data_IF_348331888359
#
_entry.id   IF_348331888359
#
_cell.length_a   1.000
_cell.length_b   1.000
_cell.length_c   1.000
_cell.angle_alpha   90.00
_cell.angle_beta   90.00
_cell.angle_gamma   90.00
#
_symmetry.space_group_name_H-M   'P 1'
#
loop_
_entity.id
_entity.type
_entity.pdbx_description
1 polymer ?
#
# COMPACT_ATOMS: atom_id res chain seq x y z
N UNK A 1 -14.02 -12.88 -22.87
CA UNK A 1 -15.05 -12.13 -22.43
C UNK A 1 -15.57 -11.25 -23.27
N UNK A 2 -16.29 -10.76 -24.24
CA UNK A 2 -16.89 -9.51 -24.44
C UNK A 2 -16.21 -8.16 -24.50
N UNK A 3 -14.69 -8.27 -24.64
CA UNK A 3 -14.01 -7.02 -24.31
C UNK A 3 -14.46 -6.67 -25.95
N UNK A 4 -14.50 -7.19 -27.00
CA UNK A 4 -14.91 -6.34 -28.69
C UNK A 4 -16.27 -6.65 -28.92
N UNK A 5 -17.08 -6.97 -28.01
CA UNK A 5 -18.31 -6.73 -28.50
C UNK A 5 -18.65 -5.26 -28.97
N UNK A 6 -18.88 -5.49 -30.50
CA UNK A 6 -19.42 -4.48 -31.04
C UNK A 6 -20.54 -3.55 -30.97
N UNK A 7 -21.01 -2.90 -30.29
CA UNK A 7 -22.60 -2.17 -30.61
C UNK A 7 -23.25 -1.79 -31.25
N UNK A 8 -24.59 -2.05 -31.47
CA UNK A 8 -25.20 -1.68 -32.60
C UNK A 8 -25.58 -0.31 -32.77
N UNK A 9 -25.48 -0.04 -34.19
CA UNK A 9 -25.87 1.71 -34.25
C UNK A 9 -26.64 2.24 -33.24
N UNK A 10 -26.81 2.93 -32.73
CA UNK A 10 -27.76 3.91 -31.49
C UNK A 10 -28.82 4.33 -32.65
N UNK A 11 -30.48 3.74 -32.59
CA UNK A 11 -31.33 5.03 -33.05
C UNK A 11 -31.21 5.72 -33.12
N UNK A 12 -31.40 6.75 -33.45
CA UNK A 12 -32.14 8.35 -33.21
C UNK A 12 -32.43 8.46 -32.36
N UNK A 13 -32.07 9.36 -31.37
CA UNK A 13 -32.95 9.66 -29.61
C UNK A 13 -32.77 8.63 -28.68
N UNK A 14 -32.25 7.72 -28.64
CA UNK A 14 -32.12 6.80 -27.89
C UNK A 14 -30.67 6.76 -27.28
N UNK A 15 -29.60 7.88 -27.86
CA UNK A 15 -27.98 7.82 -27.35
C UNK A 15 -28.20 8.01 -25.75
N UNK A 16 -28.76 8.76 -24.97
CA UNK A 16 -28.94 8.82 -23.55
C UNK A 16 -28.92 6.96 -23.05
N UNK A 17 -29.95 6.05 -24.05
CA UNK A 17 -30.46 4.81 -23.49
C UNK A 17 -29.11 4.68 -23.89
N UNK A 18 -28.86 4.03 -24.87
CA UNK A 18 -27.35 3.44 -25.25
C UNK A 18 -26.22 3.53 -24.37
N UNK A 19 -26.22 4.78 -23.86
CA UNK A 19 -25.36 5.18 -23.22
C UNK A 19 -25.02 4.22 -21.77
N UNK A 20 -26.34 4.57 -21.56
CA UNK A 20 -26.80 4.13 -20.30
C UNK A 20 -26.53 2.78 -20.11
N UNK A 21 -26.79 2.19 -21.18
CA UNK A 21 -26.89 0.14 -21.47
C UNK A 21 -25.30 -0.21 -21.71
N UNK A 22 -24.43 0.56 -22.26
CA UNK A 22 -22.86 0.34 -22.17
C UNK A 22 -22.49 0.63 -20.63
N UNK A 23 -22.99 2.02 -19.97
CA UNK A 23 -22.31 1.87 -18.26
C UNK A 23 -22.96 0.41 -17.44
N UNK A 24 -24.42 0.12 -17.90
CA UNK A 24 -24.62 -1.58 -17.20
C UNK A 24 -23.98 -2.71 -17.61
N UNK A 25 -23.64 -2.38 -18.84
CA UNK A 25 -22.70 -3.23 -19.30
C UNK A 25 -21.18 -3.85 -18.86
N UNK A 26 -20.60 -2.51 -18.91
CA UNK A 26 -19.39 -2.41 -18.21
C UNK A 26 -18.92 -2.75 -16.92
N UNK A 27 -20.36 -2.18 -16.20
CA UNK A 27 -20.31 -2.69 -14.62
C UNK A 27 -20.05 -4.22 -14.15
N UNK A 28 -21.58 -4.51 -15.19
CA UNK A 28 -21.37 -5.89 -15.29
C UNK A 28 -20.32 -6.85 -15.31
N UNK A 29 -19.20 -6.76 -16.44
CA UNK A 29 -18.48 -7.27 -17.36
C UNK A 29 -17.17 -6.98 -16.03
N UNK A 30 -17.45 -5.82 -14.86
CA UNK A 30 -16.16 -5.69 -14.59
C UNK A 30 -16.38 -6.42 -12.97
N UNK A 31 -17.61 -6.53 -12.84
CA UNK A 31 -18.42 -7.53 -11.29
C UNK A 31 -18.40 -8.89 -11.94
N UNK A 32 -18.21 -9.45 -13.20
CA UNK A 32 -18.08 -10.40 -13.57
C UNK A 32 -16.87 -11.16 -13.74
N UNK A 33 -15.91 -9.95 -13.78
CA UNK A 33 -14.33 -10.74 -13.85
C UNK A 33 -13.93 -10.53 -12.05
N UNK A 34 -14.35 -9.80 -11.22
CA UNK A 34 -13.92 -9.44 -9.85
C UNK A 34 -14.67 -10.99 -9.76
N UNK A 35 -16.23 -11.42 -9.53
CA UNK A 35 -16.39 -12.50 -9.15
C UNK A 35 -15.35 -13.73 -9.06
N UNK A 36 -14.72 -13.88 -10.40
CA UNK A 36 -13.78 -14.96 -10.51
C UNK A 36 -12.86 -14.86 -10.20
N UNK A 37 -12.52 -13.80 -9.40
CA UNK A 37 -11.11 -13.62 -9.24
C UNK A 37 -11.21 -14.59 -7.65
N UNK A 38 -9.81 -15.49 -7.14
CA UNK A 38 -9.72 -15.84 -5.75
C UNK A 38 -9.91 -14.64 -4.80
N UNK A 39 -10.06 -14.98 -3.57
CA UNK A 39 -10.79 -14.25 -2.32
C UNK A 39 -9.23 -13.79 -2.35
N UNK A 40 -8.62 -14.34 -2.28
CA UNK A 40 -6.92 -13.68 -1.60
C UNK A 40 -6.39 -12.71 -2.65
N UNK A 41 -6.80 -12.33 -4.24
CA UNK A 41 -6.79 -11.01 -4.58
C UNK A 41 -8.02 -9.81 -4.39
N UNK A 42 -8.84 -10.79 -4.12
CA UNK A 42 -9.98 -9.68 -3.84
C UNK A 42 -9.66 -8.49 -3.09
N UNK A 43 -9.10 -9.27 -1.73
CA UNK A 43 -9.07 -8.89 -0.71
C UNK A 43 -7.69 -7.15 -1.10
N UNK A 44 -6.73 -7.81 -1.84
CA UNK A 44 -5.69 -6.59 -2.41
C UNK A 44 -6.57 -5.59 -3.32
N UNK A 45 -7.56 -5.81 -4.06
CA UNK A 45 -8.11 -5.26 -4.60
C UNK A 45 -8.23 -3.87 -5.12
N UNK A 46 -8.46 -3.00 -3.94
CA UNK A 46 -9.07 -1.72 -3.00
C UNK A 46 -7.54 -1.06 -3.32
N UNK A 47 -6.74 -1.59 -2.42
CA UNK A 47 -5.19 -1.51 -2.77
C UNK A 47 -4.15 -1.19 -3.87
N UNK A 48 -4.96 -1.98 -4.94
CA UNK A 48 -4.08 -1.99 -6.20
C UNK A 48 -4.96 -1.15 -7.25
N UNK A 49 -5.98 -0.57 -6.93
CA UNK A 49 -6.52 -0.09 -7.92
C UNK A 49 -6.12 1.23 -6.73
N UNK A 50 -6.22 2.34 -6.22
CA UNK A 50 -5.57 3.19 -5.47
C UNK A 50 -4.25 3.26 -6.09
N UNK A 51 -3.35 2.19 -5.83
CA UNK A 51 -2.07 2.23 -6.56
C UNK A 51 -1.90 2.59 -8.20
N UNK A 52 -2.99 2.15 -8.78
CA UNK A 52 -3.20 2.00 -10.38
C UNK A 52 -3.36 3.64 -10.43
N UNK A 53 -4.16 4.05 -9.54
CA UNK A 53 -4.85 5.78 -10.14
C UNK A 53 -3.30 6.47 -9.63
N UNK A 54 -2.88 6.11 -8.31
CA UNK A 54 -1.59 7.14 -7.87
C UNK A 54 -0.87 6.66 -9.15
N UNK A 55 -0.37 5.90 -9.68
CA UNK A 55 1.11 5.44 -10.00
C UNK A 55 0.69 5.07 -11.43
N UNK A 56 -0.03 5.34 -12.24
CA UNK A 56 -0.10 4.84 -13.73
C UNK A 56 0.36 5.86 -14.59
N UNK A 57 1.31 5.47 -15.37
CA UNK A 57 2.11 5.78 -16.49
C UNK A 57 3.05 6.97 -15.76
N UNK A 58 3.42 6.95 -14.47
CA UNK A 58 4.28 7.63 -13.97
C UNK A 58 5.38 6.46 -13.44
N UNK A 59 5.11 5.61 -13.09
CA UNK A 59 6.17 4.63 -12.68
C UNK A 59 5.82 3.16 -13.70
N UNK A 60 7.02 2.56 -14.26
CA UNK A 60 6.67 1.08 -15.27
C UNK A 60 6.58 0.28 -14.54
N UNK A 61 7.08 0.44 -12.95
CA UNK A 61 6.35 -1.32 -12.75
C UNK A 61 6.39 -0.66 -10.92
N UNK A 62 5.66 -1.25 -10.33
CA UNK A 62 4.42 -1.33 -9.37
C UNK A 62 4.12 -2.17 -8.23
N UNK A 63 4.70 -3.46 -8.95
CA UNK A 63 4.33 -4.57 -8.10
C UNK A 63 2.91 -4.90 -7.97
N UNK A 64 2.27 -4.82 -9.85
CA UNK A 64 0.74 -4.98 -9.39
C UNK A 64 0.47 -6.73 -9.78
N UNK A 65 1.58 -7.68 -10.10
CA UNK A 65 1.27 -9.04 -10.27
C UNK A 65 1.78 -9.98 -8.72
N UNK A 66 2.31 -9.11 -8.42
CA UNK A 66 2.45 -9.58 -6.92
C UNK A 66 2.02 -10.10 -5.86
N UNK A 67 1.69 -10.58 -5.17
CA UNK A 67 1.29 -11.13 -3.88
C UNK A 67 1.22 -10.07 -2.91
N UNK A 68 0.77 -9.04 -2.35
CA UNK A 68 0.44 -8.01 -1.48
C UNK A 68 0.41 -8.55 -0.22
N UNK A 69 0.87 -8.33 0.63
CA UNK A 69 1.27 -9.40 2.08
C UNK A 69 0.89 -7.82 3.37
N UNK A 70 1.32 -6.83 3.02
CA UNK A 70 0.96 -6.01 4.58
C UNK A 70 2.47 -6.08 4.96
N UNK A 71 2.06 -6.87 6.05
CA UNK A 71 2.68 -7.33 7.50
C UNK A 71 3.75 -8.37 6.83
N UNK A 72 4.74 -7.65 6.48
CA UNK A 72 5.73 -8.80 5.94
C UNK A 72 6.70 -9.33 6.97
N UNK A 73 6.74 -8.07 8.18
CA UNK A 73 7.70 -8.48 9.21
C UNK A 73 6.76 -9.83 9.90
N UNK A 74 5.77 -10.13 9.51
CA UNK A 74 5.03 -11.29 10.40
C UNK A 74 4.82 -12.45 9.63
N UNK A 75 5.71 -12.43 8.42
CA UNK A 75 5.85 -13.33 7.63
C UNK A 75 7.55 -14.57 8.46
N UNK A 76 7.49 -15.84 7.76
CA UNK A 76 9.10 -16.16 8.63
C UNK A 76 9.82 -15.98 7.50
N UNK A 77 9.55 -15.55 5.92
CA UNK A 77 10.64 -15.87 4.76
C UNK A 77 10.81 -14.47 4.35
N UNK A 78 10.52 -13.54 5.68
CA UNK A 78 10.63 -12.45 5.10
C UNK A 78 11.35 -11.60 6.70
N UNK A 79 10.99 -12.13 7.60
CA UNK A 79 12.28 -11.44 8.67
C UNK A 79 13.44 -11.75 8.59
N UNK A 80 14.47 -11.37 9.06
CA UNK A 80 15.84 -11.75 9.11
C UNK A 80 16.03 -13.32 9.50
N UNK A 81 15.53 -13.49 10.74
CA UNK A 81 15.22 -14.77 11.71
C UNK A 81 14.68 -14.79 11.97
N UNK A 82 13.71 -16.30 12.01
CA UNK A 82 12.76 -16.88 12.59
C UNK A 82 12.70 -16.66 13.68
N UNK A 83 13.77 -16.70 14.74
CA UNK A 83 13.81 -16.18 16.35
C UNK A 83 13.46 -14.95 17.17
N UNK A 84 13.32 -13.79 15.59
CA UNK A 84 12.82 -12.27 16.12
C UNK A 84 11.52 -12.01 16.00
N UNK A 85 10.73 -13.02 15.28
CA UNK A 85 9.36 -12.69 14.83
C UNK A 85 8.47 -12.96 16.62
N UNK A 86 9.24 -13.27 17.57
CA UNK A 86 8.59 -13.26 18.55
C UNK A 86 8.74 -12.05 19.01
N UNK A 87 9.89 -11.50 19.33
CA UNK A 87 10.39 -9.84 19.59
C UNK A 87 9.48 -8.79 18.66
N UNK A 88 9.31 -9.49 17.38
CA UNK A 88 8.47 -8.22 16.65
C UNK A 88 7.18 -8.12 17.29
N UNK A 89 6.46 -9.60 17.85
CA UNK A 89 5.06 -8.98 18.14
C UNK A 89 4.97 -8.83 19.40
N UNK A 90 5.67 -9.32 20.28
CA UNK A 90 5.72 -8.76 21.28
C UNK A 90 5.77 -6.87 21.60
N UNK A 91 6.51 -6.48 20.80
CA UNK A 91 7.10 -5.08 20.52
C UNK A 91 6.01 -4.63 19.71
N UNK A 92 4.84 -5.29 18.89
CA UNK A 92 3.72 -4.70 18.51
C UNK A 92 2.74 -4.68 19.74
N UNK A 93 2.97 -5.86 20.45
CA UNK A 93 1.67 -5.74 21.64
C UNK A 93 1.70 -4.60 22.73
N UNK A 94 3.24 -4.15 22.71
CA UNK A 94 3.61 -2.86 23.69
C UNK A 94 3.14 -1.67 23.13
N UNK A 95 3.26 -1.73 21.83
CA UNK A 95 2.77 -0.31 20.67
C UNK A 95 1.30 -0.56 21.11
N UNK A 96 0.36 -1.68 20.67
CA UNK A 96 -0.97 -1.75 20.73
C UNK A 96 -1.52 -1.00 22.39
N UNK A 97 -1.19 -1.46 23.07
CA UNK A 97 -0.75 -0.64 24.45
C UNK A 97 -0.84 0.45 24.53
N UNK A 98 -0.03 0.96 23.88
CA UNK A 98 0.22 2.38 24.37
C UNK A 98 -0.10 3.44 23.25
N UNK A 99 -0.65 2.74 21.85
CA UNK A 99 -1.10 3.35 20.92
C UNK A 99 -2.54 2.43 20.22
N UNK A 100 -3.75 3.20 20.16
CA UNK A 100 -4.81 2.55 19.64
C UNK A 100 -5.23 2.05 18.42
N UNK A 101 -4.31 1.71 17.78
CA UNK A 101 -4.20 1.07 16.38
C UNK A 101 -5.22 -0.03 16.10
N UNK A 102 -5.54 -0.51 15.72
CA UNK A 102 -6.46 -1.69 15.45
C UNK A 102 -5.67 -2.73 14.55
N UNK A 103 -5.19 -2.13 13.25
CA UNK A 103 -4.30 -3.34 12.80
C UNK A 103 -2.69 -2.89 12.08
N UNK A 104 -2.07 -3.79 11.76
CA UNK A 104 -0.59 -3.16 10.82
C UNK A 104 -1.28 -3.25 9.44
N UNK A 105 -1.25 -2.50 9.06
CA UNK A 105 -0.99 -2.50 7.35
C UNK A 105 0.06 -2.36 6.69
N UNK A 106 1.11 -2.23 7.05
CA UNK A 106 2.24 -2.42 6.06
C UNK A 106 3.10 -2.47 7.39
N UNK A 107 4.01 -3.37 7.15
CA UNK A 107 5.95 -3.74 7.69
C UNK A 107 6.87 -3.98 6.70
N UNK A 108 8.03 -3.35 7.04
CA UNK A 108 9.12 -4.00 6.45
C UNK A 108 10.21 -2.82 6.83
N UNK A 109 11.55 -3.91 6.54
CA UNK A 109 12.91 -3.06 6.82
C UNK A 109 13.02 -2.14 5.27
N UNK A 110 13.97 -1.38 6.38
CA UNK A 110 14.06 0.72 5.47
C UNK A 110 15.29 0.63 6.04
N UNK A 111 16.22 1.41 4.59
CA UNK A 111 17.38 2.04 4.97
C UNK A 111 16.75 3.55 5.11
N UNK A 112 16.79 4.19 6.06
CA UNK A 112 16.83 5.55 6.55
C UNK A 112 17.66 6.43 6.55
N UNK A 113 17.82 7.56 6.19
CA UNK A 113 18.46 8.42 5.63
C UNK A 113 18.11 9.57 6.28
N UNK A 114 19.41 10.47 7.04
CA UNK A 114 18.73 11.78 7.61
C UNK A 114 19.55 12.86 7.12
N UNK A 115 19.69 13.92 7.49
CA UNK A 115 19.94 15.37 6.83
C UNK A 115 21.45 15.76 6.73
N UNK A 116 22.57 14.69 6.98
CA UNK A 116 23.82 14.35 7.32
C UNK A 116 23.96 13.49 6.42
N UNK A 117 23.33 13.12 5.27
CA UNK A 117 23.59 11.81 4.65
C UNK A 117 23.86 10.14 5.03
N UNK A 118 23.75 10.24 6.28
CA UNK A 118 24.13 8.98 7.30
C UNK A 118 23.02 8.53 6.87
N UNK A 119 22.98 7.14 7.09
CA UNK A 119 21.70 5.97 6.64
C UNK A 119 22.19 5.33 7.96
N UNK A 120 21.00 4.29 8.07
CA UNK A 120 20.48 3.51 9.10
C UNK A 120 19.72 2.20 8.94
N UNK A 121 19.82 1.11 8.88
CA UNK A 121 19.10 0.19 8.89
C UNK A 121 17.66 0.31 10.41
N UNK A 122 16.63 0.56 9.86
CA UNK A 122 15.39 0.51 10.81
C UNK A 122 14.38 -0.56 9.87
N UNK A 123 13.03 -0.29 10.79
CA UNK A 123 12.24 -1.37 10.27
C UNK A 123 10.56 -0.21 10.32
N UNK A 124 10.21 0.09 9.21
CA UNK A 124 8.81 1.04 8.76
C UNK A 124 7.30 0.05 9.02
N UNK A 125 6.70 0.85 10.43
CA UNK A 125 5.84 0.16 10.60
C UNK A 125 4.79 1.05 10.05
N UNK A 126 3.45 1.02 8.95
CA UNK A 126 2.46 1.29 9.20
C UNK A 126 1.53 0.68 9.70
N UNK A 127 0.49 1.68 10.27
CA UNK A 127 -1.02 1.11 11.11
C UNK A 127 -1.97 1.54 10.42
N UNK A 128 -3.47 1.39 11.16
CA UNK A 128 -4.22 2.22 10.90
C UNK A 128 -4.67 4.07 11.29
N UNK A 129 -3.44 4.01 11.93
CA UNK A 129 -3.46 5.25 12.89
C UNK A 129 -2.01 6.19 12.66
N UNK A 130 -0.87 5.72 12.56
CA UNK A 130 0.33 6.49 12.38
C UNK A 130 1.07 5.65 11.48
N UNK A 131 2.22 6.47 10.93
CA UNK A 131 3.62 6.25 10.49
C UNK A 131 4.57 5.79 11.74
N UNK A 132 5.54 5.09 12.01
CA UNK A 132 6.14 4.22 12.83
C UNK A 132 7.56 3.83 12.48
N UNK A 133 8.65 4.52 13.25
CA UNK A 133 9.97 3.86 12.80
C UNK A 133 10.81 3.12 13.81
N UNK A 134 10.78 1.82 13.90
CA UNK A 134 11.32 0.84 14.70
C UNK A 134 13.15 0.98 14.42
N UNK A 135 13.31 0.30 15.67
CA UNK A 135 14.73 -0.62 15.41
C UNK A 135 14.71 -1.64 14.86
N UNK A 136 16.04 -1.97 13.94
CA UNK A 136 16.12 -3.10 13.21
C UNK A 136 16.16 -4.37 13.87
N UNK A 137 16.64 -4.76 14.88
CA UNK A 137 17.41 -5.43 15.61
C UNK A 137 16.53 -5.95 16.94
N UNK A 138 15.96 -5.00 18.01
CA UNK A 138 15.13 -4.91 18.80
C UNK A 138 13.33 -4.43 18.74
N UNK A 139 13.24 -4.29 17.26
CA UNK A 139 11.59 -3.51 17.04
C UNK A 139 11.05 -2.47 18.27
N UNK A 140 12.09 -2.25 18.69
CA UNK A 140 11.62 -1.02 19.85
C UNK A 140 11.11 0.03 19.13
N UNK A 141 10.38 0.96 19.51
CA UNK A 141 9.32 2.32 18.73
C UNK A 141 10.53 3.39 18.79
N UNK A 142 11.13 3.82 17.88
CA UNK A 142 12.17 4.76 17.91
C UNK A 142 11.06 5.92 17.65
N UNK A 143 10.50 6.22 16.76
CA UNK A 143 9.79 7.44 16.27
C UNK A 143 7.97 6.98 16.01
N UNK A 144 7.27 7.75 16.34
CA UNK A 144 5.77 7.85 15.81
C UNK A 144 5.16 9.02 15.45
N UNK A 145 4.53 8.88 14.25
CA UNK A 145 3.65 9.97 13.79
C UNK A 145 2.59 9.86 13.37
N UNK A 146 1.41 10.41 13.75
CA UNK A 146 0.17 10.37 13.37
C UNK A 146 0.49 10.61 11.71
N UNK A 147 -1.04 10.26 11.52
CA UNK A 147 -1.56 10.45 9.85
C UNK A 147 -1.86 12.06 9.35
N UNK A 148 -2.46 12.70 10.72
CA UNK A 148 -2.38 14.01 10.62
C UNK A 148 -1.27 14.89 10.21
N UNK A 149 -0.43 14.34 10.29
CA UNK A 149 1.14 14.79 10.07
C UNK A 149 1.62 14.84 8.46
N UNK A 150 0.40 14.07 8.01
CA UNK A 150 1.23 13.09 6.98
C UNK A 150 0.67 14.10 5.35
N UNK A 151 1.41 14.75 4.98
CA UNK A 151 0.52 16.12 4.29
C UNK A 151 0.75 15.12 2.94
N UNK A 152 2.21 14.82 2.34
CA UNK A 152 2.13 13.34 1.12
C UNK A 152 2.86 12.54 1.04
N UNK A 153 3.46 11.96 0.03
CA UNK A 153 4.43 11.03 -0.21
C UNK A 153 4.91 10.91 -1.45
N UNK A 154 6.28 10.96 -1.55
CA UNK A 154 7.24 11.12 -2.87
C UNK A 154 7.71 9.47 -2.88
N UNK A 155 7.97 9.52 -4.30
CA UNK A 155 8.70 8.03 -4.44
C UNK A 155 9.32 8.43 -6.06
N UNK A 156 10.90 7.53 -5.83
CA UNK A 156 11.31 7.01 -7.35
C UNK A 156 10.85 7.17 -8.14
N UNK A 157 11.15 7.56 -9.21
CA UNK A 157 10.47 7.00 -10.66
C UNK A 157 11.07 5.11 -11.02
N UNK A 158 12.06 5.67 -10.77
CA UNK A 158 13.16 4.18 -10.94
C UNK A 158 12.82 3.12 -9.53
N UNK A 159 12.56 1.79 -9.94
CA UNK A 159 12.76 0.86 -9.15
C UNK A 159 13.74 0.68 -8.04
N UNK A 160 14.31 1.54 -7.57
CA UNK A 160 15.04 1.80 -6.44
C UNK A 160 14.88 1.44 -4.84
N UNK A 161 13.30 1.17 -4.79
CA UNK A 161 12.63 1.61 -3.57
C UNK A 161 12.79 2.09 -2.60
N UNK A 162 12.91 3.91 -3.05
CA UNK A 162 12.78 4.70 -1.86
C UNK A 162 11.66 5.57 -2.38
N UNK A 163 11.83 5.53 -1.29
CA UNK A 163 10.06 6.46 -0.24
C UNK A 163 10.22 7.22 0.29
N UNK A 164 9.79 8.48 0.65
CA UNK A 164 9.59 10.12 1.44
C UNK A 164 8.13 10.37 1.86
N UNK A 165 7.92 9.86 3.29
CA UNK A 165 6.73 10.22 4.13
C UNK A 165 7.08 11.92 4.30
N UNK A 166 6.06 12.79 3.45
CA UNK A 166 5.96 13.66 3.97
C UNK A 166 5.61 14.36 5.22
N UNK A 167 6.17 14.65 6.30
CA UNK A 167 5.70 14.84 7.79
C UNK A 167 5.69 16.11 8.18
N UNK A 168 5.19 16.82 7.81
CA UNK A 168 5.90 18.30 8.16
C UNK A 168 7.04 18.99 8.35
N UNK A 169 7.63 18.74 9.50
CA UNK A 169 9.23 19.40 9.30
C UNK A 169 10.07 18.30 9.55
N UNK A 170 9.84 16.94 9.48
CA UNK A 170 10.51 15.88 9.58
C UNK A 170 10.19 14.72 9.18
N UNK A 171 10.35 14.95 7.50
CA UNK A 171 9.80 13.91 6.77
C UNK A 171 11.03 12.25 7.05
N UNK A 172 10.23 11.42 6.73
CA UNK A 172 11.00 10.17 6.99
C UNK A 172 11.13 9.33 5.50
N UNK A 173 12.25 9.42 5.22
CA UNK A 173 13.50 9.03 3.67
C UNK A 173 13.93 7.68 4.17
N UNK A 174 13.85 7.18 3.06
CA UNK A 174 14.45 5.72 3.02
C UNK A 174 14.03 5.27 2.13
N UNK A 175 14.98 3.96 1.46
CA UNK A 175 15.10 2.96 0.53
C UNK A 175 14.14 1.70 1.79
N UNK A 176 13.12 0.83 0.81
CA UNK A 176 12.62 -0.50 1.07
C UNK A 176 13.90 -1.17 0.68
N UNK A 177 13.87 -2.12 1.67
CA UNK A 177 14.91 -3.62 1.57
C UNK A 177 14.10 -5.01 2.05
N UNK A 178 14.46 -5.83 1.28
CA UNK A 178 13.86 -7.63 1.93
C UNK A 178 14.78 -8.51 1.15
N UNK A 179 15.43 -9.55 1.45
CA UNK A 179 15.92 -10.43 0.93
C UNK A 179 15.61 -10.97 -0.75
N UNK A 180 14.24 -10.81 -1.03
CA UNK A 180 13.76 -11.04 -2.46
C UNK A 180 14.54 -10.06 -3.06
N UNK A 181 14.44 -9.24 -3.09
CA UNK A 181 15.09 -7.64 -3.56
C UNK A 181 13.89 -7.07 -4.30
N UNK A 182 12.62 -7.22 -3.78
CA UNK A 182 11.32 -6.67 -4.71
C UNK A 182 11.11 -5.52 -3.79
N UNK A 183 10.68 -4.86 -5.28
CA UNK A 183 10.26 -3.19 -5.02
C UNK A 183 8.48 -3.54 -4.45
N UNK A 184 8.62 -2.58 -3.16
CA UNK A 184 7.37 -2.58 -2.75
C UNK A 184 6.74 -1.76 -2.53
N UNK A 185 7.08 -0.97 -3.23
CA UNK A 185 6.70 0.97 -3.22
C UNK A 185 5.09 0.95 -3.71
N UNK A 186 4.81 0.44 -4.78
CA UNK A 186 3.30 0.12 -5.08
C UNK A 186 2.26 0.11 -4.12
N UNK A 187 3.02 -1.31 -3.27
CA UNK A 187 2.16 -1.54 -2.28
C UNK A 187 1.78 -0.70 -1.05
N UNK A 188 3.19 0.07 -0.51
CA UNK A 188 2.84 1.31 0.47
C UNK A 188 1.82 2.12 -0.10
N UNK A 189 1.96 2.53 -1.38
CA UNK A 189 1.03 3.74 -1.95
C UNK A 189 -0.10 2.96 -2.04
N UNK A 190 -0.51 1.57 -2.49
CA UNK A 190 -1.87 1.12 -2.01
C UNK A 190 -2.91 1.01 -1.19
N UNK A 191 -1.74 0.80 -0.42
CA UNK A 191 -2.35 0.83 1.02
C UNK A 191 -2.72 2.24 1.54
N UNK A 192 -1.83 3.06 1.59
CA UNK A 192 -2.35 4.45 2.36
C UNK A 192 -3.15 4.89 1.42
N UNK A 193 -3.12 5.18 0.25
CA UNK A 193 -4.49 5.68 -0.63
C UNK A 193 -5.71 5.05 -0.11
N UNK A 194 -5.64 3.76 -0.39
CA UNK A 194 -6.93 3.24 -0.16
C UNK A 194 -7.25 3.09 1.02
N UNK A 195 -6.70 3.30 2.09
CA UNK A 195 -6.87 3.95 3.88
C UNK A 195 -7.53 5.16 4.07
N UNK A 196 -6.31 6.14 3.43
CA UNK A 196 -7.49 7.56 3.47
C UNK A 196 -8.60 7.42 2.66
N UNK A 197 -8.93 6.72 1.36
CA UNK A 197 -10.20 6.77 0.81
C UNK A 197 -11.16 6.38 1.67
N UNK A 198 -11.07 5.27 2.30
CA UNK A 198 -12.19 4.75 3.20
C UNK A 198 -12.07 5.54 4.51
N UNK A 199 -11.44 5.93 5.18
CA UNK A 199 -11.58 7.36 6.43
C UNK A 199 -12.52 8.30 5.69
N UNK A 200 -12.37 8.58 4.24
CA UNK A 200 -13.48 9.48 3.83
C UNK A 200 -14.66 9.23 3.35
N UNK A 201 -14.96 7.86 3.44
CA UNK A 201 -15.95 7.26 3.24
C UNK A 201 -16.82 6.70 4.07
N UNK A 202 -16.38 7.34 5.81
CA UNK A 202 -16.86 6.86 6.96
C UNK A 202 -17.63 8.75 7.41
N UNK A 203 -16.97 9.67 6.91
CA UNK A 203 -17.61 11.20 6.83
C UNK A 203 -18.35 11.78 6.00
#
# INVERSE_FOLDING_TARGET
MGNAIKWPITPNGFEIFADKLKQMYAIWRANKIINQMPLVLRNSLNEKLAAFHALENKRPEWGYLRSWKGDYLNLDDEIKSPSQKYDYLLELDNIRRNSNFSKVLFSSYIQKFNRYNKSSFRVLLITDQFIAKLDAKKFKLLKQQSFENLIGISVSKENDNTIIFHLGSNDFIGCLYNHKNEDRIGEVIGILCAHFESLKSIN
#
